data_IF_706463290756
#
_entry.id   IF_706463290756
#
_cell.length_a   1.000
_cell.length_b   1.000
_cell.length_c   1.000
_cell.angle_alpha   90.00
_cell.angle_beta   90.00
_cell.angle_gamma   90.00
#
_symmetry.space_group_name_H-M   'P 1'
#
loop_
_entity.id
_entity.type
_entity.pdbx_description
1 polymer ?
#
# COMPACT_ATOMS: atom_id res chain seq x y z
N UNK A 1 1.62 -7.49 -12.16
CA UNK A 1 1.53 -6.77 -10.45
C UNK A 1 1.95 -7.98 -9.69
N UNK A 2 2.98 -7.87 -8.67
CA UNK A 2 3.60 -8.50 -7.79
C UNK A 2 4.10 -8.00 -6.61
N UNK A 3 4.12 -8.56 -5.44
CA UNK A 3 4.68 -8.65 -4.17
C UNK A 3 6.02 -9.38 -4.13
N UNK A 4 6.59 -8.96 -3.83
CA UNK A 4 8.43 -9.03 -3.80
C UNK A 4 9.20 -9.07 -2.41
N UNK A 5 9.20 -9.82 -1.82
CA UNK A 5 10.15 -9.87 -0.48
C UNK A 5 11.74 -10.21 -0.77
N UNK A 6 12.61 -9.39 -0.64
CA UNK A 6 14.48 -9.31 -0.69
C UNK A 6 14.73 -8.99 0.26
N UNK A 7 16.25 -9.20 0.54
CA UNK A 7 17.07 -9.34 1.70
C UNK A 7 17.37 -7.40 1.47
N UNK A 8 18.50 -7.57 2.33
CA UNK A 8 18.96 -5.77 2.35
C UNK A 8 19.70 -5.98 0.72
N UNK A 9 20.75 -7.43 0.02
CA UNK A 9 21.38 -7.49 -0.72
C UNK A 9 20.81 -7.18 -2.20
N UNK A 10 18.85 -7.59 -2.20
CA UNK A 10 18.49 -7.26 -3.00
C UNK A 10 17.75 -8.28 -4.07
N UNK A 11 18.54 -9.66 -3.00
CA UNK A 11 18.30 -11.30 -3.35
C UNK A 11 17.05 -12.09 -2.75
N UNK A 12 16.06 -11.91 -3.90
CA UNK A 12 14.41 -12.57 -3.75
C UNK A 12 14.10 -13.48 -2.54
N UNK A 13 13.93 -13.55 -1.83
CA UNK A 13 13.27 -14.59 -0.42
C UNK A 13 11.43 -15.05 -0.81
N UNK A 14 10.99 -14.30 -1.21
CA UNK A 14 9.61 -15.00 -1.17
C UNK A 14 8.99 -13.79 -2.68
N UNK A 15 8.04 -14.40 -3.52
CA UNK A 15 7.38 -13.64 -4.36
C UNK A 15 6.36 -14.45 -4.79
N UNK A 16 4.93 -13.42 -5.17
CA UNK A 16 3.60 -13.71 -5.64
C UNK A 16 3.03 -13.48 -6.31
N UNK A 17 1.69 -13.46 -7.50
CA UNK A 17 1.39 -12.69 -7.72
C UNK A 17 -0.09 -11.89 -7.29
N UNK A 18 0.05 -10.30 -6.88
CA UNK A 18 -0.59 -9.69 -6.62
C UNK A 18 -2.31 -9.83 -6.44
N UNK A 19 -2.83 -10.97 -7.62
CA UNK A 19 -3.84 -11.36 -8.24
C UNK A 19 -4.30 -12.82 -7.15
N UNK A 20 -3.12 -13.41 -6.89
CA UNK A 20 -3.75 -15.26 -6.31
C UNK A 20 -3.66 -14.73 -4.54
N UNK A 21 -3.27 -13.54 -3.97
CA UNK A 21 -4.18 -13.13 -2.62
C UNK A 21 -4.98 -13.32 -2.10
N UNK A 22 -5.98 -12.94 -2.44
CA UNK A 22 -7.43 -12.81 -1.99
C UNK A 22 -6.84 -12.02 -1.14
N UNK A 23 -8.41 -11.63 -0.32
CA UNK A 23 -8.52 -10.49 0.82
C UNK A 23 -7.35 -10.98 2.24
N UNK A 24 -6.78 -10.10 2.52
CA UNK A 24 -5.83 -9.89 3.82
C UNK A 24 -4.44 -10.58 3.57
N UNK A 25 -3.80 -9.93 2.32
CA UNK A 25 -2.83 -10.76 1.85
C UNK A 25 -1.28 -10.06 2.18
N UNK A 26 -0.97 -8.76 2.47
CA UNK A 26 0.13 -8.62 2.69
C UNK A 26 0.48 -8.83 4.27
N UNK A 27 -0.81 -8.84 4.81
CA UNK A 27 0.21 -9.41 6.25
C UNK A 27 0.19 -10.73 6.08
N UNK A 28 -0.44 -11.96 5.59
CA UNK A 28 -0.06 -13.03 5.09
C UNK A 28 1.06 -13.27 4.55
N UNK A 29 1.54 -12.72 3.50
CA UNK A 29 2.72 -12.44 3.05
C UNK A 29 3.62 -12.23 3.44
N UNK A 30 3.27 -10.98 4.36
CA UNK A 30 4.64 -11.03 5.56
C UNK A 30 4.84 -11.44 6.83
N UNK A 31 4.15 -12.12 6.62
CA UNK A 31 3.86 -13.01 8.85
C UNK A 31 4.70 -13.45 9.27
N UNK A 32 5.58 -14.20 8.00
CA UNK A 32 6.85 -15.55 8.35
C UNK A 32 8.09 -14.97 8.01
N UNK A 33 8.31 -13.43 7.52
CA UNK A 33 9.09 -12.64 6.99
C UNK A 33 10.19 -11.55 8.85
N UNK A 34 11.26 -11.89 8.27
CA UNK A 34 11.87 -11.82 9.52
C UNK A 34 12.17 -9.75 9.36
N UNK A 35 12.87 -8.91 10.08
CA UNK A 35 12.70 -7.73 10.33
C UNK A 35 13.76 -6.88 9.06
N UNK A 36 14.66 -7.94 8.73
CA UNK A 36 16.01 -7.80 7.60
C UNK A 36 15.14 -7.89 5.93
N UNK A 37 13.93 -8.89 6.12
CA UNK A 37 13.13 -8.59 4.89
C UNK A 37 12.62 -7.29 3.86
N UNK A 38 12.55 -6.99 3.25
CA UNK A 38 11.89 -5.63 2.53
C UNK A 38 10.95 -6.34 1.62
N UNK A 39 9.92 -5.59 1.70
CA UNK A 39 8.41 -6.34 0.81
C UNK A 39 8.54 -4.68 -0.60
N UNK A 40 8.57 -5.45 -1.42
CA UNK A 40 7.89 -4.25 -2.61
C UNK A 40 6.86 -4.90 -3.91
N UNK A 41 6.40 -3.61 -4.00
CA UNK A 41 5.05 -3.97 -4.49
C UNK A 41 5.68 -3.59 -6.55
N UNK A 42 5.69 -4.28 -7.43
CA UNK A 42 6.21 -4.08 -8.69
C UNK A 42 5.14 -4.14 -9.39
N UNK A 43 4.77 -2.93 -10.27
CA UNK A 43 3.64 -3.50 -11.29
C UNK A 43 3.67 -3.21 -12.46
N UNK A 44 3.63 -2.46 -13.36
CA UNK A 44 3.84 -2.47 -14.93
C UNK A 44 5.44 -1.74 -15.14
N UNK A 45 5.51 -2.21 -16.60
CA UNK A 45 6.84 -1.86 -17.11
C UNK A 45 6.60 -1.38 -18.84
N UNK A 46 7.04 -0.17 -18.26
CA UNK A 46 6.80 0.55 -19.93
C UNK A 46 8.23 0.98 -20.73
N UNK A 47 8.17 0.94 -22.08
CA UNK A 47 8.91 1.20 -22.80
C UNK A 47 9.08 2.68 -23.03
N UNK A 48 10.31 3.56 -22.97
CA UNK A 48 10.20 5.07 -23.43
C UNK A 48 10.30 5.02 -24.95
N UNK A 49 9.40 5.79 -25.59
CA UNK A 49 9.16 5.94 -26.88
C UNK A 49 10.50 6.83 -27.36
N UNK A 50 11.17 7.38 -26.48
CA UNK A 50 12.12 8.04 -26.84
C UNK A 50 13.49 7.67 -26.52
N UNK A 51 13.50 6.23 -26.07
CA UNK A 51 14.82 5.94 -25.69
C UNK A 51 14.68 4.55 -25.68
N UNK A 52 15.14 3.96 -27.03
CA UNK A 52 13.85 2.77 -27.30
C UNK A 52 14.93 1.03 -26.48
N UNK A 53 15.86 2.06 -25.56
CA UNK A 53 16.92 0.63 -24.66
C UNK A 53 16.49 0.64 -23.28
N UNK A 54 16.04 1.73 -22.77
CA UNK A 54 15.45 1.92 -21.47
C UNK A 54 14.10 1.84 -21.10
N UNK A 55 13.69 1.11 -20.11
CA UNK A 55 12.43 0.74 -19.67
C UNK A 55 12.13 1.41 -18.59
N UNK A 56 11.01 1.20 -18.02
CA UNK A 56 10.85 1.87 -16.45
C UNK A 56 9.77 1.27 -15.91
N UNK A 57 10.18 0.91 -14.84
CA UNK A 57 9.49 -0.48 -13.68
C UNK A 57 9.05 0.93 -12.87
N UNK A 58 7.85 0.36 -12.58
CA UNK A 58 7.00 0.86 -11.31
C UNK A 58 6.92 0.58 -10.09
N UNK A 59 7.38 0.55 -9.06
CA UNK A 59 7.54 0.13 -7.48
C UNK A 59 7.29 0.90 -6.82
N UNK A 60 6.55 0.20 -5.93
CA UNK A 60 5.56 0.81 -4.98
C UNK A 60 5.18 2.59 -5.32
N UNK A 61 4.74 2.59 -6.78
CA UNK A 61 3.42 3.85 -6.91
C UNK A 61 5.02 4.94 -8.06
N UNK A 62 6.31 4.33 -7.59
CA UNK A 62 7.25 5.12 -7.64
C UNK A 62 7.91 4.74 -9.25
N UNK A 63 8.43 5.64 -10.07
CA UNK A 63 8.39 5.10 -11.59
C UNK A 63 10.36 5.56 -11.51
N UNK A 64 10.85 3.96 -11.51
CA UNK A 64 12.41 3.79 -11.80
C UNK A 64 12.73 3.62 -13.33
N UNK A 65 13.67 3.75 -13.50
CA UNK A 65 14.75 3.25 -14.46
C UNK A 65 15.74 2.11 -14.75
N UNK A 66 14.90 1.00 -15.64
CA UNK A 66 16.05 0.13 -15.31
C UNK A 66 16.97 0.12 -16.40
N UNK A 67 18.19 -0.40 -16.18
CA UNK A 67 19.08 -0.42 -17.67
C UNK A 67 19.73 -1.77 -17.32
N UNK A 68 20.00 -1.92 -18.33
CA UNK A 68 21.07 -3.34 -18.81
C UNK A 68 22.21 -4.12 -17.58
N UNK A 69 22.21 -4.37 -17.15
CA UNK A 69 23.27 -4.67 -15.78
C UNK A 69 24.73 -4.51 -16.94
N UNK A 70 24.85 -4.70 -17.57
CA UNK A 70 26.51 -4.51 -18.14
C UNK A 70 26.59 -3.03 -18.80
N UNK A 71 25.49 -2.36 -18.60
CA UNK A 71 25.91 -0.82 -18.65
C UNK A 71 25.82 -0.18 -17.23
N UNK A 72 25.77 -0.86 -15.88
CA UNK A 72 26.31 -0.87 -15.10
C UNK A 72 27.51 -0.43 -14.59
N UNK A 73 27.90 1.40 -13.79
CA UNK A 73 29.13 1.56 -13.92
C UNK A 73 28.98 2.22 -12.17
N UNK A 74 29.94 2.74 -11.66
CA UNK A 74 30.29 3.68 -10.55
C UNK A 74 29.52 4.35 -10.38
N UNK A 75 29.19 5.28 -11.52
CA UNK A 75 28.38 6.22 -11.42
C UNK A 75 26.95 5.99 -11.09
N UNK A 76 26.50 4.82 -11.30
CA UNK A 76 25.16 4.34 -11.29
C UNK A 76 24.50 4.43 -9.91
N UNK A 77 23.57 4.90 -9.92
CA UNK A 77 22.57 5.04 -8.74
C UNK A 77 21.68 3.51 -8.75
N UNK A 78 22.06 2.82 -7.97
CA UNK A 78 21.41 1.30 -7.83
C UNK A 78 20.78 1.71 -6.86
N UNK A 79 19.04 1.00 -7.23
CA UNK A 79 18.13 0.79 -6.22
C UNK A 79 18.68 0.36 -4.78
N UNK A 80 18.50 1.19 -3.85
CA UNK A 80 18.56 0.80 -2.68
C UNK A 80 17.45 0.35 -1.97
N UNK A 81 17.14 -1.17 -1.45
CA UNK A 81 16.10 -1.63 -1.09
C UNK A 81 15.88 -1.59 0.43
N UNK A 82 17.18 -1.23 1.11
CA UNK A 82 16.84 -1.11 2.80
C UNK A 82 16.32 0.75 2.83
N UNK A 83 16.93 1.13 1.93
CA UNK A 83 16.67 2.91 1.91
C UNK A 83 15.00 3.55 1.36
N UNK A 84 14.88 2.61 0.46
CA UNK A 84 13.14 2.69 -0.06
C UNK A 84 12.46 1.20 0.41
N UNK A 85 12.67 0.50 0.63
CA UNK A 85 11.74 -0.36 1.96
C UNK A 85 11.17 0.62 3.43
N UNK A 86 10.37 0.58 2.65
CA UNK A 86 9.08 1.20 3.99
C UNK A 86 8.24 -0.08 4.66
N UNK A 87 8.93 -0.84 5.09
CA UNK A 87 8.36 -1.88 5.84
C UNK A 87 7.50 -3.05 5.36
N UNK A 88 7.75 -4.43 5.16
CA UNK A 88 6.84 -5.41 5.25
C UNK A 88 5.43 -5.16 6.48
N UNK A 89 5.90 -4.62 7.71
CA UNK A 89 4.99 -3.75 8.52
C UNK A 89 4.74 -2.64 8.21
N UNK A 90 3.56 -2.54 7.42
CA UNK A 90 3.39 -1.39 7.36
C UNK A 90 3.10 -0.25 8.33
N UNK A 91 3.87 0.76 8.65
CA UNK A 91 3.58 1.69 9.79
C UNK A 91 2.50 2.17 9.75
N UNK A 92 1.06 2.18 9.33
CA UNK A 92 0.37 2.52 8.77
C UNK A 92 -0.37 1.14 9.33
N UNK A 93 -1.53 1.34 10.17
CA UNK A 93 -2.52 0.95 10.53
C UNK A 93 -3.91 0.92 10.26
N UNK A 94 -4.90 0.04 10.46
CA UNK A 94 -6.68 0.66 10.58
C UNK A 94 -6.36 0.29 12.06
N UNK A 95 -7.12 1.39 12.51
CA UNK A 95 -7.47 1.62 14.06
C UNK A 95 -8.55 0.28 14.18
N UNK A 96 -8.38 -0.83 15.04
CA UNK A 96 -9.26 -1.71 15.24
C UNK A 96 -11.16 -2.00 15.31
N UNK A 97 -10.67 -0.43 16.29
CA UNK A 97 -11.76 -0.24 17.06
C UNK A 97 -13.23 1.35 16.10
N UNK A 98 -12.17 1.81 14.88
CA UNK A 98 -12.58 2.47 13.75
C UNK A 98 -12.18 2.41 12.50
N UNK A 99 -13.32 1.96 11.52
CA UNK A 99 -12.36 1.35 10.30
C UNK A 99 -11.93 2.79 9.39
N UNK A 100 -12.33 4.01 9.47
CA UNK A 100 -12.54 5.11 8.96
C UNK A 100 -10.90 5.64 9.95
N UNK A 101 -10.52 5.13 10.44
CA UNK A 101 -9.31 5.58 11.25
C UNK A 101 -8.23 4.96 11.24
N UNK A 102 -6.63 5.43 10.58
CA UNK A 102 -5.52 4.86 10.52
C UNK A 102 -4.39 5.62 11.93
N UNK A 103 -3.63 4.18 12.26
CA UNK A 103 -2.91 4.93 13.19
C UNK A 103 -1.40 4.99 12.24
N UNK A 104 -0.39 5.78 12.84
CA UNK A 104 0.70 5.57 12.29
C UNK A 104 1.56 6.51 13.48
N UNK A 105 3.13 6.05 13.56
CA UNK A 105 3.69 6.49 14.71
C UNK A 105 3.30 6.91 16.06
N UNK A 106 2.02 6.06 16.44
CA UNK A 106 1.58 6.24 17.47
C UNK A 106 0.18 7.22 17.77
N UNK A 107 0.23 7.64 16.76
CA UNK A 107 -1.16 8.95 16.38
C UNK A 107 -1.75 8.38 15.67
N UNK A 108 -3.70 8.48 15.81
CA UNK A 108 -4.43 8.48 15.36
C UNK A 108 -4.69 9.56 14.22
N UNK A 109 -4.92 9.10 13.08
CA UNK A 109 -5.65 10.33 12.01
C UNK A 109 -7.25 9.49 11.51
N UNK A 110 -7.75 10.51 11.49
CA UNK A 110 -9.44 10.24 10.36
C UNK A 110 -8.83 10.31 8.91
N UNK A 111 -9.39 9.56 8.39
CA UNK A 111 -9.60 9.47 6.79
C UNK A 111 -11.07 10.38 7.00
N UNK A 112 -10.65 11.76 5.87
CA UNK A 112 -11.67 12.66 5.50
C UNK A 112 -12.34 12.22 4.07
N UNK A 113 -13.54 13.35 3.65
CA UNK A 113 -13.64 12.92 2.59
C UNK A 113 -13.56 14.17 1.50
N UNK A 114 -11.94 14.64 2.05
CA UNK A 114 -11.23 15.27 1.36
C UNK A 114 -10.73 14.46 0.00
N UNK A 115 -11.28 14.68 -0.89
CA UNK A 115 -9.94 14.30 -2.64
C UNK A 115 -8.97 14.60 -2.11
N UNK A 116 -7.53 14.16 -2.47
CA UNK A 116 -6.62 14.67 -2.80
C UNK A 116 -6.04 14.17 -4.72
N UNK A 117 -6.15 15.21 -5.49
CA UNK A 117 -5.70 15.10 -6.63
C UNK A 117 -4.25 14.10 -7.10
N UNK A 118 -4.02 13.78 -7.91
CA UNK A 118 -2.42 12.77 -8.12
C UNK A 118 -1.39 13.86 -8.30
N UNK A 119 -1.90 14.81 -8.99
CA UNK A 119 -0.87 15.70 -9.11
C UNK A 119 -0.12 16.49 -7.42
N UNK A 120 -0.84 16.26 -6.49
CA UNK A 120 -0.83 16.72 -5.02
C UNK A 120 0.27 15.50 -4.60
N UNK A 121 0.08 14.47 -5.08
CA UNK A 121 0.59 13.08 -4.23
C UNK A 121 2.25 13.24 -4.48
N UNK A 122 2.57 13.19 -3.40
CA UNK A 122 4.66 12.94 -3.52
C UNK A 122 4.81 11.51 -2.77
N UNK A 123 5.99 11.33 -2.22
CA UNK A 123 6.77 10.54 -1.76
C UNK A 123 5.68 9.63 -1.26
N UNK A 124 5.92 8.06 -2.10
CA UNK A 124 5.03 6.93 -1.59
C UNK A 124 5.80 6.90 -0.16
N UNK A 125 4.63 6.17 1.18
CA UNK A 125 5.07 6.21 2.26
C UNK A 125 4.65 4.63 2.64
N UNK A 126 3.99 4.17 1.95
CA UNK A 126 3.92 2.77 2.61
C UNK A 126 2.34 2.31 1.66
N UNK A 127 2.33 0.89 2.24
CA UNK A 127 0.89 0.24 1.78
C UNK A 127 0.30 -0.42 3.10
N UNK A 128 -0.96 -0.27 2.90
CA UNK A 128 -2.34 -1.10 3.92
C UNK A 128 -2.15 -2.11 3.03
N UNK A 129 -3.04 -2.51 2.16
CA UNK A 129 -3.26 -3.45 1.12
C UNK A 129 -4.16 -4.02 2.03
N UNK A 130 -4.93 -3.91 2.66
CA UNK A 130 -6.62 -4.47 3.45
C UNK A 130 -8.14 -4.05 2.94
N UNK A 131 -8.68 -5.20 2.77
CA UNK A 131 -10.34 -4.38 2.63
C UNK A 131 -10.60 -4.67 4.22
N UNK A 132 -11.62 -4.00 4.68
CA UNK A 132 -12.51 -4.20 6.08
C UNK A 132 -13.64 -3.29 5.59
N UNK A 133 -14.66 -4.31 6.53
CA UNK A 133 -16.20 -4.56 6.39
C UNK A 133 -16.36 -3.47 7.64
N UNK A 134 -17.62 -2.73 7.71
CA UNK A 134 -17.85 -1.95 9.04
C UNK A 134 -19.07 -1.58 9.06
N UNK A 135 -19.92 -1.31 10.57
CA UNK A 135 -20.95 -0.93 10.28
C UNK A 135 -21.03 0.92 10.06
N UNK A 136 -21.66 1.37 9.60
CA UNK A 136 -21.55 2.54 8.84
C UNK A 136 -21.91 3.38 9.77
N UNK A 137 -22.65 3.66 10.75
CA UNK A 137 -22.78 4.31 12.11
C UNK A 137 -21.95 4.10 13.04
N UNK A 138 -21.75 3.22 13.84
CA UNK A 138 -20.86 3.21 14.92
C UNK A 138 -19.35 3.06 14.33
N UNK A 139 -18.48 2.93 12.93
CA UNK A 139 -17.66 2.74 12.26
C UNK A 139 -16.71 1.06 12.70
N UNK A 140 -17.93 0.33 13.62
CA UNK A 140 -16.68 -0.53 13.86
C UNK A 140 -16.48 -1.99 12.95
N UNK A 141 -15.49 -2.15 12.88
CA UNK A 141 -15.05 -3.13 12.12
C UNK A 141 -16.08 -4.80 12.24
N UNK A 142 -16.36 -5.07 11.66
CA UNK A 142 -17.10 -6.54 11.82
C UNK A 142 -16.51 -7.58 11.26
N UNK A 143 -16.29 -8.56 12.18
CA UNK A 143 -15.90 -9.41 12.49
C UNK A 143 -16.54 -10.93 11.46
N UNK A 144 -15.44 -11.65 11.45
CA UNK A 144 -16.57 -13.32 10.13
C UNK A 144 -17.59 -13.63 11.42
N UNK A 145 -17.75 -13.64 12.39
CA UNK A 145 -18.71 -13.88 13.26
C UNK A 145 -19.91 -12.65 13.05
N UNK A 146 -19.76 -11.34 13.34
CA UNK A 146 -20.63 -10.83 13.05
C UNK A 146 -21.07 -10.99 11.57
N UNK A 147 -20.37 -10.97 10.64
CA UNK A 147 -20.80 -10.88 9.14
C UNK A 147 -21.94 -12.60 9.26
N UNK A 148 -21.50 -13.50 9.65
CA UNK A 148 -22.06 -15.21 9.92
C UNK A 148 -23.65 -14.57 10.08
N UNK A 149 -23.90 -13.82 11.05
CA UNK A 149 -25.20 -13.51 11.69
C UNK A 149 -26.04 -12.59 11.38
N UNK A 150 -25.89 -11.69 9.97
CA UNK A 150 -25.97 -10.75 9.46
C UNK A 150 -26.99 -11.31 8.07
N UNK A 151 -28.12 -10.92 8.11
CA UNK A 151 -28.88 -11.21 6.88
C UNK A 151 -28.51 -10.36 5.80
N UNK A 152 -27.71 -10.76 4.96
CA UNK A 152 -27.49 -10.16 3.51
C UNK A 152 -28.31 -9.54 2.48
N UNK A 153 -29.50 -10.10 2.94
CA UNK A 153 -30.71 -9.41 1.87
C UNK A 153 -31.27 -8.30 2.98
N UNK A 154 -31.62 -8.30 4.03
CA UNK A 154 -32.06 -8.19 5.11
C UNK A 154 -31.82 -6.24 5.03
N UNK A 155 -32.63 -5.28 6.29
CA UNK A 155 -32.53 -4.01 6.27
C UNK A 155 -31.23 -3.72 6.58
N UNK A 156 -29.98 -4.82 7.41
CA UNK A 156 -29.14 -4.22 7.41
C UNK A 156 -27.89 -4.01 6.32
N UNK A 157 -28.35 -4.17 5.50
CA UNK A 157 -27.76 -3.96 4.12
C UNK A 157 -27.02 -2.41 3.69
N UNK A 158 -27.63 -1.20 4.43
CA UNK A 158 -27.67 -0.12 3.90
C UNK A 158 -26.49 -0.12 5.06
N UNK A 159 -26.51 -0.56 6.08
CA UNK A 159 -25.57 0.01 7.16
C UNK A 159 -24.38 -0.64 6.92
N UNK A 160 -23.85 -1.48 6.36
CA UNK A 160 -22.39 -2.29 5.76
C UNK A 160 -21.65 -1.00 4.92
N UNK A 161 -20.35 -0.81 5.20
CA UNK A 161 -19.80 -0.09 3.91
C UNK A 161 -18.56 -1.05 3.96
N UNK A 162 -17.79 -1.23 2.55
CA UNK A 162 -16.44 -1.96 2.36
C UNK A 162 -15.18 -1.04 1.71
N UNK A 163 -14.32 -1.03 2.64
CA UNK A 163 -13.30 -0.18 2.26
C UNK A 163 -12.08 -0.91 1.89
N UNK A 164 -11.68 -0.51 0.80
CA UNK A 164 -10.35 -1.17 0.08
C UNK A 164 -8.79 -0.18 0.54
N UNK A 165 -8.14 -0.27 1.38
CA UNK A 165 -7.06 0.59 1.82
C UNK A 165 -5.84 -0.04 0.94
N UNK A 166 -5.68 0.58 0.46
CA UNK A 166 -3.74 0.33 -0.44
C UNK A 166 -2.64 1.55 0.03
N UNK A 167 -2.43 2.36 -1.47
CA UNK A 167 -1.23 2.84 -0.96
C UNK A 167 -1.25 4.06 -0.12
N UNK A 168 0.00 4.58 0.80
CA UNK A 168 -0.42 6.05 1.49
C UNK A 168 1.04 6.78 0.54
N UNK A 169 0.28 8.19 0.55
CA UNK A 169 1.62 9.14 0.06
C UNK A 169 1.55 10.17 0.90
N UNK A 170 2.78 11.15 0.91
CA UNK A 170 2.47 12.27 1.26
C UNK A 170 1.63 13.38 0.35
N UNK A 171 1.18 14.26 0.82
CA UNK A 171 0.96 15.37 0.26
C UNK A 171 1.58 16.64 0.24
N UNK A 172 1.41 17.30 -0.81
CA UNK A 172 2.09 18.35 -1.25
C UNK A 172 1.91 19.86 -0.68
N UNK A 173 2.59 20.06 0.16
CA UNK A 173 2.74 21.32 1.36
C UNK A 173 2.33 20.89 2.35
N UNK A 174 1.97 19.71 3.01
CA UNK A 174 1.57 19.41 3.62
C UNK A 174 2.72 18.43 4.64
N UNK A 175 2.82 18.69 6.20
CA UNK A 175 3.80 17.47 6.95
C UNK A 175 2.93 16.21 7.24
N UNK A 176 3.84 15.30 7.31
CA UNK A 176 3.56 14.33 7.35
C UNK A 176 2.64 13.79 8.90
N UNK A 177 3.23 14.64 10.04
CA UNK A 177 2.47 14.76 11.05
C UNK A 177 0.89 15.62 11.08
N UNK A 178 0.92 16.57 10.22
CA UNK A 178 -0.98 17.49 9.67
C UNK A 178 -1.46 16.29 8.67
N UNK A 179 -0.98 15.34 8.54
CA UNK A 179 -1.95 14.70 7.58
C UNK A 179 -0.95 13.78 5.91
N UNK A 180 -1.87 12.67 5.77
CA UNK A 180 -1.58 12.28 4.46
C UNK A 180 -2.48 12.03 3.40
N UNK A 181 -2.16 11.08 2.11
CA UNK A 181 -2.91 11.02 1.55
C UNK A 181 -3.20 9.17 1.61
N UNK A 182 -3.82 8.85 2.17
CA UNK A 182 -3.96 7.25 1.29
C UNK A 182 -5.07 6.92 0.15
N UNK A 183 -4.81 6.00 -0.63
CA UNK A 183 -6.00 5.46 -1.17
C UNK A 183 -6.92 4.58 -0.81
N UNK A 184 -8.40 4.58 -1.32
CA UNK A 184 -9.33 4.27 -0.41
C UNK A 184 -10.62 3.34 -1.21
N UNK A 185 -10.72 2.00 -2.31
CA UNK A 185 -11.38 2.19 -3.00
C UNK A 185 -10.45 2.57 -4.26
N UNK A 186 -11.52 3.59 -5.02
CA UNK A 186 -10.25 3.94 -6.37
C UNK A 186 -10.00 5.72 -5.98
N UNK A 187 -10.32 5.96 -4.81
CA UNK A 187 -9.85 7.87 -4.26
C UNK A 187 -8.91 7.68 -3.60
N UNK A 188 -8.11 8.74 -3.55
CA UNK A 188 -7.20 9.24 -2.83
C UNK A 188 -7.75 10.46 -1.95
N UNK A 189 -8.14 9.99 -0.20
CA UNK A 189 -8.36 10.85 0.52
C UNK A 189 -7.25 11.39 1.68
N UNK A 190 -7.46 12.99 2.04
CA UNK A 190 -6.35 12.75 3.32
C UNK A 190 -6.98 12.65 4.64
#
# INVERSE_FOLDING_TARGET
RKLVAVDDEGKIVKQVDATDLGTNNLDNFSKDLNNDIHVFQFFDVYTNKKAEDTLTVEVNGSNYKAIPTNEINSDSKIFNFKEHSKGGNSEFQINPNNATQLIYDGKTYQVTDQIVTEDKLQDFLGIIAKDVIFDKDSKNILTKQDLDKIDWLGENKSKRQTWSYLDVYKISGINIDEGFAVKVNDQYLK
#
